data_IF_284700557944
#
_entry.id   IF_284700557944
#
_cell.length_a   1.000
_cell.length_b   1.000
_cell.length_c   1.000
_cell.angle_alpha   90.00
_cell.angle_beta   90.00
_cell.angle_gamma   90.00
#
_symmetry.space_group_name_H-M   'P 1'
#
loop_
_entity.id
_entity.type
_entity.pdbx_description
1 polymer ?
#
# COMPACT_ATOMS: atom_id res chain seq x y z
N UNK A 1 13.84 10.71 12.88
CA UNK A 1 14.50 11.91 13.10
C UNK A 1 14.31 13.10 13.54
N UNK A 2 13.41 13.57 13.93
CA UNK A 2 13.21 14.87 14.10
C UNK A 2 12.82 14.85 16.18
N UNK A 3 12.38 13.55 16.46
CA UNK A 3 12.72 13.35 17.54
C UNK A 3 13.57 12.90 18.66
N UNK A 4 14.47 11.89 17.64
CA UNK A 4 15.60 11.86 18.19
C UNK A 4 16.65 12.96 18.41
N UNK A 5 16.54 13.79 17.29
CA UNK A 5 17.28 14.70 16.96
C UNK A 5 17.04 15.86 18.46
N UNK A 6 16.03 15.97 18.39
CA UNK A 6 15.26 17.07 19.75
C UNK A 6 15.49 16.18 21.34
N UNK A 7 14.89 14.88 21.22
CA UNK A 7 15.37 14.32 22.74
C UNK A 7 17.05 13.87 23.03
N UNK A 8 17.57 13.37 22.30
CA UNK A 8 18.65 13.40 22.28
C UNK A 8 19.09 11.52 22.54
N UNK A 9 17.90 10.79 22.20
CA UNK A 9 17.70 9.56 22.28
C UNK A 9 17.10 8.89 21.08
N UNK A 10 17.92 7.94 20.59
CA UNK A 10 16.88 6.61 19.83
C UNK A 10 15.44 6.96 19.61
N UNK A 11 15.02 6.69 18.77
CA UNK A 11 13.56 6.65 19.02
C UNK A 11 12.89 5.73 19.64
N UNK A 12 13.56 4.48 19.15
CA UNK A 12 13.27 3.19 20.06
C UNK A 12 13.00 3.44 21.15
N UNK A 13 13.72 3.58 21.96
CA UNK A 13 14.33 4.13 23.16
C UNK A 13 13.11 5.50 23.49
N UNK A 14 12.59 6.31 23.02
CA UNK A 14 12.07 7.51 23.49
C UNK A 14 10.66 6.82 23.33
N UNK A 15 9.62 5.75 22.55
CA UNK A 15 8.77 4.94 22.28
C UNK A 15 8.74 4.61 23.54
N UNK A 16 9.75 3.33 23.90
CA UNK A 16 9.73 2.59 25.24
C UNK A 16 9.61 3.76 26.40
N UNK A 17 10.37 4.30 26.33
CA UNK A 17 10.30 5.17 27.71
C UNK A 17 9.07 5.95 27.84
N UNK A 18 8.52 6.51 26.81
CA UNK A 18 7.38 7.29 27.25
C UNK A 18 5.92 7.45 26.69
N UNK A 19 5.84 5.91 26.05
CA UNK A 19 4.57 5.25 25.26
C UNK A 19 4.52 3.94 25.82
N UNK A 20 5.75 2.95 25.55
CA UNK A 20 5.26 1.44 25.94
C UNK A 20 5.66 1.42 27.45
N UNK A 21 6.33 1.60 28.05
CA UNK A 21 6.16 1.57 29.61
C UNK A 21 5.01 2.22 30.18
N UNK A 22 4.95 3.18 29.64
CA UNK A 22 3.56 3.97 30.65
C UNK A 22 2.32 3.42 30.87
N UNK A 23 1.99 2.44 29.43
CA UNK A 23 1.20 1.82 29.17
C UNK A 23 0.89 0.21 29.61
N UNK A 24 2.40 -0.03 30.29
CA UNK A 24 2.29 -1.34 30.14
C UNK A 24 2.29 -2.40 29.29
N UNK A 25 2.44 -1.94 27.60
CA UNK A 25 2.82 -2.45 26.62
C UNK A 25 4.03 -3.23 26.49
N UNK A 26 4.28 -4.03 27.26
CA UNK A 26 6.01 -4.70 27.26
C UNK A 26 6.31 -5.66 25.82
N UNK A 27 5.35 -6.04 25.01
CA UNK A 27 5.64 -6.63 24.09
C UNK A 27 5.50 -5.63 22.76
N UNK A 28 5.55 -4.02 22.98
CA UNK A 28 5.59 -3.63 22.14
C UNK A 28 6.75 -2.87 21.82
N UNK A 29 7.40 -3.18 20.43
CA UNK A 29 9.03 -2.74 19.76
C UNK A 29 9.18 -1.98 18.53
N UNK A 30 10.16 -1.62 18.42
CA UNK A 30 10.59 -0.73 16.93
C UNK A 30 11.54 -1.77 16.28
N UNK A 31 11.04 -1.69 14.85
CA UNK A 31 12.34 -2.60 14.17
C UNK A 31 14.02 -2.14 14.38
N UNK A 32 14.20 -1.55 14.93
CA UNK A 32 15.77 -0.85 16.16
C UNK A 32 15.92 -2.21 16.52
N UNK A 33 14.88 -2.57 17.57
CA UNK A 33 15.25 -3.90 18.28
C UNK A 33 14.70 -5.24 17.85
N UNK A 34 14.58 -5.36 16.93
CA UNK A 34 14.04 -6.84 16.22
C UNK A 34 14.43 -7.93 16.92
N UNK A 35 14.49 -8.55 17.49
CA UNK A 35 14.95 -9.53 18.08
C UNK A 35 13.39 -10.64 18.73
N UNK A 36 13.22 -11.82 18.46
CA UNK A 36 12.11 -12.74 18.69
C UNK A 36 11.93 -13.48 17.76
N UNK A 37 10.90 -14.66 17.93
CA UNK A 37 10.33 -15.90 17.07
C UNK A 37 8.86 -14.86 16.84
N UNK A 38 8.28 -15.08 15.62
CA UNK A 38 7.15 -15.35 15.09
C UNK A 38 6.40 -16.15 15.63
N UNK A 39 5.28 -15.94 16.71
CA UNK A 39 4.73 -16.95 17.81
C UNK A 39 3.60 -17.61 16.32
N UNK A 40 3.19 -16.95 15.52
CA UNK A 40 1.97 -17.15 14.53
C UNK A 40 2.41 -18.58 13.71
N UNK A 41 3.58 -17.66 12.87
CA UNK A 41 3.97 -18.17 11.77
C UNK A 41 4.84 -19.66 12.27
N UNK A 42 5.67 -19.74 12.95
CA UNK A 42 6.31 -21.18 13.79
C UNK A 42 7.80 -20.81 12.66
N UNK A 43 7.68 -19.65 11.75
CA UNK A 43 9.39 -19.57 11.38
C UNK A 43 10.24 -18.37 12.11
N UNK A 44 11.13 -18.76 12.05
CA UNK A 44 12.23 -17.55 12.85
C UNK A 44 11.94 -16.87 11.74
N UNK A 45 11.82 -15.66 12.62
CA UNK A 45 12.00 -14.20 11.74
C UNK A 45 13.20 -13.63 10.95
N UNK A 46 12.25 -13.53 9.91
CA UNK A 46 13.71 -13.25 9.49
C UNK A 46 13.85 -11.18 9.56
N UNK A 47 15.12 -11.14 9.87
CA UNK A 47 15.07 -9.58 10.19
C UNK A 47 14.14 -9.03 8.70
N UNK A 48 13.23 -8.11 9.19
CA UNK A 48 12.64 -7.23 8.68
C UNK A 48 13.12 -5.76 8.71
N UNK A 49 13.66 -4.88 8.56
CA UNK A 49 13.87 -3.77 9.25
C UNK A 49 13.34 -2.82 8.01
N UNK A 50 11.93 -2.18 8.73
CA UNK A 50 11.44 -1.06 8.15
C UNK A 50 12.15 0.50 8.75
N UNK A 51 13.62 0.68 8.51
CA UNK A 51 14.17 1.36 9.30
C UNK A 51 14.54 3.27 8.69
N UNK A 52 13.37 3.12 7.45
CA UNK A 52 12.98 4.21 6.73
C UNK A 52 11.49 4.74 7.26
N UNK A 53 10.95 3.92 7.29
CA UNK A 53 9.39 4.26 7.95
C UNK A 53 9.01 4.00 9.58
N UNK A 54 10.00 3.95 10.04
CA UNK A 54 9.48 3.26 11.69
C UNK A 54 8.28 3.75 12.43
N UNK A 55 8.41 5.80 12.33
CA UNK A 55 7.03 6.13 12.76
C UNK A 55 5.62 5.68 12.35
N UNK A 56 5.81 5.52 10.74
CA UNK A 56 4.60 4.87 10.16
C UNK A 56 4.16 3.03 9.94
N UNK A 57 5.63 2.56 10.14
CA UNK A 57 5.52 0.85 10.09
C UNK A 57 6.52 0.33 10.56
N UNK A 58 6.72 0.74 11.60
CA UNK A 58 8.30 0.16 12.47
C UNK A 58 7.73 -0.53 13.92
N UNK A 59 6.71 -0.80 14.15
CA UNK A 59 6.02 -1.42 15.01
C UNK A 59 5.82 -2.59 14.93
N UNK A 60 6.31 -3.44 16.00
CA UNK A 60 5.89 -4.93 16.24
C UNK A 60 5.05 -4.91 17.79
N UNK A 61 4.05 -5.30 18.11
CA UNK A 61 2.96 -5.42 18.64
C UNK A 61 1.96 -6.72 18.99
N UNK A 62 1.88 -7.17 20.42
CA UNK A 62 0.74 -7.81 20.45
C UNK A 62 -0.54 -7.55 20.88
N UNK A 63 -1.96 -8.22 20.30
CA UNK A 63 -3.01 -7.42 20.28
C UNK A 63 -3.78 -6.58 21.58
N UNK A 64 -2.91 -7.32 23.01
CA UNK A 64 -3.03 -6.94 23.95
C UNK A 64 -2.81 -5.78 24.60
N UNK A 65 -1.26 -5.44 24.08
CA UNK A 65 -0.66 -4.05 24.00
C UNK A 65 -1.55 -3.10 23.07
N UNK A 66 -1.16 -3.07 22.24
CA UNK A 66 -2.32 -2.43 20.87
C UNK A 66 -3.25 -2.07 22.00
N UNK A 67 -4.57 -2.82 22.69
CA UNK A 67 -5.62 -2.49 23.24
C UNK A 67 -5.24 -1.55 24.46
N UNK A 68 -4.09 -1.79 25.08
CA UNK A 68 -3.54 -0.79 26.41
C UNK A 68 -3.44 0.46 25.76
N UNK A 69 -3.27 0.43 24.57
CA UNK A 69 -2.46 1.79 23.98
C UNK A 69 -3.85 2.31 23.75
N UNK A 70 -4.90 1.56 22.58
CA UNK A 70 -5.96 2.18 22.55
C UNK A 70 -6.83 2.71 23.96
N UNK A 71 -7.05 1.69 24.96
CA UNK A 71 -7.24 2.29 26.62
C UNK A 71 -6.55 3.25 26.74
N UNK A 72 -5.57 3.97 26.93
CA UNK A 72 -5.06 5.25 26.87
C UNK A 72 -5.56 6.33 25.77
N UNK A 73 -5.87 5.84 24.59
CA UNK A 73 -6.46 7.20 24.18
C UNK A 73 -8.54 7.15 24.78
N UNK A 74 -8.72 6.29 24.97
CA UNK A 74 -10.05 6.51 25.65
C UNK A 74 -9.77 6.84 26.94
N UNK A 75 -8.70 6.60 27.80
CA UNK A 75 -9.19 7.16 29.45
C UNK A 75 -7.30 7.89 29.80
N UNK A 76 -7.26 9.33 28.97
CA UNK A 76 -6.41 9.68 29.09
C UNK A 76 -5.45 10.11 30.39
N UNK A 77 -4.23 9.61 30.51
CA UNK A 77 -3.48 10.03 31.61
C UNK A 77 -2.48 11.40 31.86
N UNK A 78 -2.16 11.64 33.04
CA UNK A 78 -1.22 12.90 33.19
C UNK A 78 -0.42 12.99 32.11
N UNK A 79 0.15 12.08 31.24
CA UNK A 79 1.84 11.73 30.36
C UNK A 79 0.90 12.27 29.07
N UNK A 80 -0.52 11.86 28.67
CA UNK A 80 -1.28 11.99 27.42
C UNK A 80 -2.22 13.38 27.65
N UNK A 81 -1.97 14.27 27.45
CA UNK A 81 -2.88 15.21 27.73
C UNK A 81 -4.31 15.12 26.80
N UNK A 82 -5.41 15.61 27.33
CA UNK A 82 -6.95 15.21 26.61
C UNK A 82 -6.77 16.28 25.25
N UNK A 83 -6.33 17.10 25.41
CA UNK A 83 -6.17 18.24 23.87
C UNK A 83 -5.61 17.54 23.00
N UNK A 84 -4.22 17.03 23.32
CA UNK A 84 -3.27 16.39 22.60
C UNK A 84 -3.84 15.29 21.37
N UNK A 85 -5.04 14.11 22.74
CA UNK A 85 -6.03 13.21 21.90
C UNK A 85 -6.46 13.75 21.22
N UNK A 86 -7.61 14.85 21.88
CA UNK A 86 -8.44 15.27 20.95
C UNK A 86 -8.15 16.06 19.49
N UNK A 87 -6.90 16.38 19.56
CA UNK A 87 -6.08 17.11 18.27
C UNK A 87 -6.41 16.19 17.68
N UNK A 88 -5.55 15.28 17.94
CA UNK A 88 -4.90 13.60 17.14
C UNK A 88 -6.53 12.85 16.55
N UNK A 89 -7.65 13.52 17.05
CA UNK A 89 -8.80 12.62 16.59
C UNK A 89 -9.69 13.62 16.31
N UNK A 90 -9.28 14.52 15.68
CA UNK A 90 -9.90 15.44 14.48
C UNK A 90 -9.12 15.24 13.12
N UNK A 91 -10.30 15.45 12.35
CA UNK A 91 -10.27 15.29 10.67
C UNK A 91 -8.87 16.44 10.41
N UNK A 92 -7.80 16.39 9.85
CA UNK A 92 -6.80 16.71 9.13
C UNK A 92 -6.91 16.85 7.80
N UNK A 93 -7.79 16.01 6.94
CA UNK A 93 -7.79 16.07 5.91
C UNK A 93 -8.61 16.37 5.04
N UNK A 94 -8.04 16.78 4.30
CA UNK A 94 -8.83 18.36 2.88
C UNK A 94 -10.12 17.16 2.43
N UNK A 95 -11.21 18.08 2.80
CA UNK A 95 -12.39 17.34 2.07
C UNK A 95 -12.39 17.87 0.29
N UNK A 96 -12.58 16.46 0.23
CA UNK A 96 -12.50 16.54 -1.53
C UNK A 96 -13.44 16.82 -1.99
N UNK A 97 -14.82 16.50 -1.53
CA UNK A 97 -16.17 16.87 -1.71
C UNK A 97 -16.93 17.90 -0.96
N UNK A 98 -16.85 19.39 -1.07
CA UNK A 98 -16.74 20.45 -0.33
C UNK A 98 -18.59 20.50 0.40
N UNK A 99 -19.29 19.62 -0.30
CA UNK A 99 -20.53 19.15 0.17
C UNK A 99 -21.00 18.22 0.81
N UNK A 100 -19.40 17.34 1.22
CA UNK A 100 -19.33 16.06 2.08
C UNK A 100 -18.63 15.85 2.90
N UNK A 101 -19.21 15.98 4.52
CA UNK A 101 -17.59 16.57 5.67
C UNK A 101 -17.64 15.14 6.08
N UNK A 102 -17.92 14.00 4.93
CA UNK A 102 -17.42 12.51 5.88
C UNK A 102 -16.69 11.74 4.27
N UNK A 103 -16.12 12.72 3.71
CA UNK A 103 -15.11 11.93 2.64
C UNK A 103 -13.99 11.74 3.12
N UNK A 104 -13.12 12.33 3.91
CA UNK A 104 -11.63 12.68 4.67
C UNK A 104 -11.80 13.62 5.98
N UNK A 105 -11.61 11.79 6.82
CA UNK A 105 -11.60 11.61 8.12
C UNK A 105 -10.16 11.41 8.46
N UNK A 106 -9.02 11.86 7.80
CA UNK A 106 -7.52 11.37 8.25
C UNK A 106 -7.46 12.54 9.89
N UNK A 107 -6.96 11.92 10.96
CA UNK A 107 -6.50 12.23 11.91
C UNK A 107 -5.11 12.19 11.74
N UNK A 108 -4.29 12.72 13.32
CA UNK A 108 -2.78 12.63 13.39
C UNK A 108 -2.63 11.20 13.50
N UNK A 109 -2.00 10.11 12.59
CA UNK A 109 -2.31 8.48 12.85
C UNK A 109 -2.81 7.95 12.51
N UNK A 110 -4.05 8.37 12.56
CA UNK A 110 -5.24 7.43 12.36
C UNK A 110 -5.85 7.61 10.94
N UNK A 111 -5.97 6.45 10.54
CA UNK A 111 -6.89 6.42 8.91
C UNK A 111 -8.22 6.73 8.86
N UNK A 112 -8.97 6.48 10.46
CA UNK A 112 -9.92 7.57 9.82
C UNK A 112 -10.73 7.81 11.54
N UNK A 113 -11.05 9.26 11.80
CA UNK A 113 -11.25 9.76 12.97
C UNK A 113 -12.98 10.00 13.59
N UNK A 114 -13.50 9.50 12.01
CA UNK A 114 -15.38 9.43 12.29
C UNK A 114 -15.30 8.26 11.87
N UNK A 115 -15.18 6.78 12.08
CA UNK A 115 -15.35 5.79 11.25
C UNK A 115 -16.72 4.98 11.88
N UNK A 116 -17.40 4.89 10.66
CA UNK A 116 -19.27 4.58 10.33
C UNK A 116 -18.77 3.34 9.75
N UNK A 117 -19.94 2.29 10.26
CA UNK A 117 -19.84 1.06 9.66
C UNK A 117 -21.52 0.98 9.16
N UNK A 118 -21.59 0.13 8.27
CA UNK A 118 -23.08 0.78 7.84
C UNK A 118 -24.34 -0.76 8.44
N UNK A 119 -23.33 -1.54 8.86
CA UNK A 119 -24.02 -3.12 9.27
C UNK A 119 -24.01 -2.52 11.06
N UNK A 120 -23.64 -1.69 11.37
CA UNK A 120 -23.08 -1.50 13.04
C UNK A 120 -23.35 -0.20 13.62
N UNK A 121 -24.15 -0.14 14.36
CA UNK A 121 -23.38 1.49 14.79
C UNK A 121 -22.81 1.41 16.18
N UNK A 122 -21.77 2.10 15.71
CA UNK A 122 -20.82 2.33 16.08
C UNK A 122 -20.74 3.33 17.24
N UNK A 123 -21.23 4.22 16.79
CA UNK A 123 -21.46 5.96 17.50
C UNK A 123 -20.74 7.15 16.49
N UNK A 124 -20.56 8.05 16.84
CA UNK A 124 -19.45 8.60 16.47
C UNK A 124 -17.92 9.03 16.96
N UNK A 125 -17.16 9.26 16.38
CA UNK A 125 -15.89 10.22 17.04
C UNK A 125 -15.13 8.31 17.28
N UNK A 126 -15.43 6.91 16.37
CA UNK A 126 -14.62 6.01 16.23
C UNK A 126 -13.48 6.09 15.48
N UNK A 127 -12.14 6.06 15.93
CA UNK A 127 -10.96 6.13 15.66
C UNK A 127 -10.64 4.48 15.03
N UNK A 128 -9.92 4.49 13.95
CA UNK A 128 -9.71 3.57 12.83
C UNK A 128 -8.20 3.72 12.46
N UNK A 129 -7.29 2.79 13.00
CA UNK A 129 -6.00 2.74 12.57
C UNK A 129 -5.23 1.44 11.75
N UNK A 130 -5.59 0.73 10.24
CA UNK A 130 -4.95 -0.31 10.02
C UNK A 130 -3.53 -0.34 9.63
N UNK A 131 -2.88 -1.20 9.70
CA UNK A 131 -1.61 -1.77 9.32
C UNK A 131 -1.16 -2.88 8.79
N UNK A 132 -0.82 -3.09 7.48
CA UNK A 132 -0.60 -4.55 6.41
C UNK A 132 0.54 -4.40 6.18
N UNK A 133 1.26 -5.25 6.26
CA UNK A 133 3.01 -6.03 5.98
C UNK A 133 2.89 -7.04 4.91
N UNK A 134 3.92 -7.57 4.25
CA UNK A 134 4.16 -8.49 4.22
C UNK A 134 3.31 -10.24 4.44
N UNK A 135 3.37 -10.48 5.72
CA UNK A 135 3.08 -11.32 6.47
C UNK A 135 1.71 -11.47 7.66
N UNK A 136 1.41 -9.56 7.73
CA UNK A 136 0.24 -9.78 8.49
C UNK A 136 -1.02 -7.99 8.13
N UNK A 137 -2.11 -9.00 8.17
CA UNK A 137 -3.07 -7.53 8.03
C UNK A 137 -3.39 -7.09 9.64
N UNK A 138 -3.93 -5.81 9.95
CA UNK A 138 -4.26 -5.69 11.23
C UNK A 138 -4.86 -4.56 11.17
N UNK A 139 -5.96 -4.87 12.08
CA UNK A 139 -6.98 -3.66 12.23
C UNK A 139 -7.17 -3.25 13.94
N UNK A 140 -7.20 -2.25 14.48
CA UNK A 140 -7.37 -1.39 15.59
C UNK A 140 -8.52 -0.20 15.54
N UNK A 141 -9.80 -0.54 16.63
CA UNK A 141 -10.65 0.24 16.70
C UNK A 141 -10.49 0.96 18.15
N UNK A 142 -11.23 2.24 18.25
CA UNK A 142 -11.49 2.94 19.73
C UNK A 142 -12.75 3.15 19.24
N UNK A 143 -13.46 2.89 20.09
CA UNK A 143 -14.84 3.00 20.15
C UNK A 143 -15.40 3.49 21.57
N UNK A 144 -15.90 5.31 21.40
CA UNK A 144 -15.84 5.96 23.11
C UNK A 144 -16.96 5.82 23.41
N UNK A 145 -18.02 4.93 22.38
CA UNK A 145 -19.62 5.32 22.76
C UNK A 145 -19.59 3.88 23.42
N UNK A 146 -18.93 2.79 23.87
CA UNK A 146 -18.75 1.79 24.10
C UNK A 146 -17.72 1.63 25.21
N UNK A 147 -16.66 2.43 25.08
CA UNK A 147 -15.24 2.69 25.81
C UNK A 147 -14.86 1.56 25.82
N UNK A 148 -14.91 0.94 24.36
CA UNK A 148 -14.11 -0.23 23.52
C UNK A 148 -12.96 0.00 22.77
N UNK A 149 -11.78 -1.06 22.99
CA UNK A 149 -10.44 -1.18 22.08
C UNK A 149 -10.36 -2.81 21.76
N UNK A 150 -10.70 -2.36 20.33
CA UNK A 150 -10.89 -3.67 19.26
C UNK A 150 -9.57 -3.70 18.40
N UNK A 151 -8.66 -5.03 18.59
CA UNK A 151 -7.53 -4.93 17.53
C UNK A 151 -7.80 -6.85 17.06
N UNK A 152 -7.40 -6.71 15.80
CA UNK A 152 -7.37 -7.91 15.54
C UNK A 152 -6.49 -7.93 14.60
N UNK A 153 -5.57 -9.01 14.59
CA UNK A 153 -4.33 -9.19 13.24
C UNK A 153 -4.29 -10.79 12.83
N UNK A 154 -4.66 -10.66 11.62
CA UNK A 154 -4.29 -11.98 10.41
C UNK A 154 -2.85 -11.98 9.61
N UNK A 155 -2.03 -13.23 9.82
CA UNK A 155 -2.04 -13.90 8.87
C UNK A 155 -2.44 -13.89 7.47
N UNK A 156 -1.71 -13.72 6.37
CA UNK A 156 -1.86 -13.38 4.98
C UNK A 156 -2.63 -15.22 4.46
N UNK A 157 -2.50 -15.84 5.23
CA UNK A 157 -2.70 -17.47 4.60
C UNK A 157 -4.61 -18.20 5.59
N UNK A 158 -4.98 -16.55 6.08
CA UNK A 158 -5.99 -16.86 7.12
C UNK A 158 -7.07 -16.60 5.67
N UNK A 159 -6.60 -15.62 4.65
CA UNK A 159 -7.78 -15.37 3.96
C UNK A 159 -9.03 -14.51 4.51
N UNK A 160 -9.80 -14.16 5.95
CA UNK A 160 -10.30 -13.29 6.32
C UNK A 160 -10.26 -12.29 6.42
N UNK A 161 -11.77 -11.42 6.11
CA UNK A 161 -12.33 -10.41 6.17
C UNK A 161 -11.79 -9.97 8.06
N UNK A 162 -10.63 -9.03 8.08
CA UNK A 162 -10.47 -8.62 8.88
C UNK A 162 -11.29 -7.85 10.18
N UNK A 163 -11.74 -6.43 9.05
CA UNK A 163 -12.83 -5.83 9.86
C UNK A 163 -14.12 -7.04 9.98
N UNK A 164 -14.51 -6.90 9.36
CA UNK A 164 -16.05 -7.54 9.38
C UNK A 164 -15.88 -8.76 10.36
N UNK A 165 -14.41 -9.66 10.67
CA UNK A 165 -14.66 -10.40 11.65
C UNK A 165 -14.30 -9.54 13.30
N UNK A 166 -14.04 -8.55 13.08
CA UNK A 166 -13.98 -8.00 14.59
C UNK A 166 -15.09 -7.38 14.66
N UNK A 167 -16.10 -6.38 13.78
CA UNK A 167 -16.59 -5.87 14.30
C UNK A 167 -18.27 -6.88 14.34
N UNK A 168 -17.99 -7.91 13.62
CA UNK A 168 -19.13 -9.12 14.12
C UNK A 168 -18.66 -9.80 15.59
N UNK A 169 -17.82 -10.26 15.69
CA UNK A 169 -17.45 -10.40 16.86
C UNK A 169 -18.01 -9.27 17.92
N UNK A 170 -17.87 -8.34 18.27
CA UNK A 170 -17.88 -7.16 18.63
C UNK A 170 -19.58 -6.74 19.17
N UNK A 171 -19.98 -6.95 17.93
CA UNK A 171 -21.90 -6.85 17.55
C UNK A 171 -22.11 -8.31 18.48
N UNK A 172 -21.38 -9.39 18.45
CA UNK A 172 -22.22 -10.45 19.30
C UNK A 172 -21.89 -10.31 20.83
N UNK A 173 -20.81 -9.66 21.25
CA UNK A 173 -20.58 -9.28 22.57
C UNK A 173 -21.61 -8.21 22.85
N UNK A 174 -21.99 -7.58 22.19
CA UNK A 174 -23.11 -6.33 22.68
C UNK A 174 -24.18 -6.79 22.69
N UNK A 175 -24.47 -8.34 21.60
CA UNK A 175 -25.90 -8.62 21.99
C UNK A 175 -26.15 -9.47 23.57
N UNK A 176 -25.41 -9.86 23.55
CA UNK A 176 -24.74 -10.59 24.96
C UNK A 176 -25.29 -9.81 25.74
N UNK A 177 -24.84 -8.54 25.80
CA UNK A 177 -25.21 -7.45 26.82
C UNK A 177 -26.53 -6.87 26.48
N UNK A 178 -27.46 -7.12 25.55
CA UNK A 178 -28.85 -6.92 25.12
C UNK A 178 -28.82 -5.83 24.72
N UNK A 179 -27.63 -5.45 23.86
CA UNK A 179 -27.36 -4.10 22.91
C UNK A 179 -27.29 -4.32 21.17
N UNK A 180 -28.58 -4.63 20.66
CA UNK A 180 -28.51 -4.60 19.10
C UNK A 180 -28.18 -3.48 17.77
N UNK A 181 -27.34 -3.65 17.03
CA UNK A 181 -26.50 -2.14 16.19
C UNK A 181 -26.64 -3.14 15.34
N UNK A 182 -27.62 -3.55 14.12
CA UNK A 182 -27.86 -4.13 12.76
C UNK A 182 -28.92 -2.83 11.62
N UNK A 183 -29.16 -2.69 10.21
CA UNK A 183 -30.04 -1.82 9.29
C UNK A 183 -30.15 -2.51 7.89
N UNK A 184 -30.99 -1.63 5.72
CA UNK A 184 -31.45 -2.12 4.10
C UNK A 184 -31.42 -1.78 2.89
N UNK A 185 -31.72 -2.04 -0.66
CA UNK A 185 -31.93 -1.78 -2.00
C UNK A 185 -32.78 -1.25 -3.17
N UNK A 186 -32.98 -0.34 -5.52
CA UNK A 186 -33.43 0.05 -6.94
C UNK A 186 -32.62 0.05 -8.06
N UNK A 187 -33.18 0.91 -9.57
CA UNK A 187 -33.08 0.73 -10.82
C UNK A 187 -31.95 1.94 -11.54
N UNK A 188 -31.10 1.75 -12.89
CA UNK A 188 -29.89 2.77 -13.20
C UNK A 188 -30.83 3.68 -14.36
N UNK A 189 -30.70 4.43 -14.92
CA UNK A 189 -30.90 5.40 -16.18
C UNK A 189 -29.82 4.96 -17.78
N UNK A 190 -30.34 5.38 -18.18
CA UNK A 190 -29.24 5.38 -19.20
C UNK A 190 -28.41 6.43 -19.27
N UNK A 191 -28.61 7.66 -19.07
CA UNK A 191 -27.87 9.01 -18.78
C UNK A 191 -26.37 8.47 -17.94
N UNK A 192 -26.60 7.60 -16.92
CA UNK A 192 -26.24 7.27 -15.66
C UNK A 192 -25.41 6.30 -16.59
N UNK A 193 -25.52 5.48 -16.73
CA UNK A 193 -24.43 4.60 -17.96
C UNK A 193 -24.07 5.59 -19.00
N UNK A 194 -24.07 6.33 -19.81
CA UNK A 194 -23.56 7.27 -20.83
C UNK A 194 -22.41 8.02 -20.01
N UNK A 195 -22.70 8.37 -18.96
CA UNK A 195 -22.33 8.92 -18.00
C UNK A 195 -20.91 8.43 -17.24
N UNK A 196 -21.37 7.76 -16.64
CA UNK A 196 -20.56 6.62 -15.86
C UNK A 196 -19.68 5.35 -16.28
N UNK A 197 -20.30 4.76 -17.34
CA UNK A 197 -19.47 3.44 -17.96
C UNK A 197 -18.47 3.83 -17.86
N UNK A 198 -17.38 3.10 -18.42
CA UNK A 198 -16.01 3.12 -19.08
C UNK A 198 -14.63 2.34 -18.06
N UNK A 199 -13.01 3.38 -18.29
CA UNK A 199 -12.21 3.21 -17.64
C UNK A 199 -11.94 4.02 -16.53
N UNK A 200 -11.57 3.68 -15.68
CA UNK A 200 -11.24 3.89 -14.33
C UNK A 200 -9.71 3.82 -13.77
N UNK A 201 -9.20 4.64 -13.25
CA UNK A 201 -7.58 4.47 -12.64
C UNK A 201 -7.78 4.31 -11.25
N UNK A 202 -7.07 3.69 -10.79
CA UNK A 202 -6.66 3.03 -9.15
C UNK A 202 -5.10 3.26 -9.39
N UNK A 203 -5.11 3.43 -7.47
CA UNK A 203 -3.24 3.34 -7.53
C UNK A 203 -2.35 2.40 -7.98
N UNK A 204 -2.95 0.78 -8.16
CA UNK A 204 -2.67 -0.46 -8.41
C UNK A 204 -3.20 -1.06 -9.56
N UNK A 205 -3.54 0.07 -10.34
CA UNK A 205 -4.22 -0.70 -11.84
C UNK A 205 -5.45 -0.15 -12.22
N UNK A 206 -6.27 -0.66 -13.33
CA UNK A 206 -7.47 0.20 -14.20
C UNK A 206 -8.49 -0.68 -13.89
N UNK A 207 -9.56 -0.35 -13.11
CA UNK A 207 -10.91 -0.40 -13.08
C UNK A 207 -11.82 -0.27 -14.37
N UNK A 208 -12.70 -1.34 -15.05
CA UNK A 208 -13.85 -1.03 -15.75
C UNK A 208 -14.97 -1.14 -15.08
N UNK A 209 -15.60 0.35 -15.68
CA UNK A 209 -17.05 0.03 -15.37
C UNK A 209 -18.18 -0.32 -15.83
N UNK A 210 -18.36 -1.38 -15.94
CA UNK A 210 -19.74 -2.02 -17.36
C UNK A 210 -21.03 -1.72 -15.99
N UNK A 211 -21.61 -1.09 -17.06
CA UNK A 211 -23.40 -0.64 -16.62
C UNK A 211 -24.00 -1.08 -17.97
N UNK A 212 -25.08 -2.18 -17.34
CA UNK A 212 -26.22 -2.04 -18.20
C UNK A 212 -27.44 -2.58 -17.76
N UNK A 213 -28.56 -2.37 -18.35
CA UNK A 213 -29.92 -2.77 -17.65
C UNK A 213 -29.92 -2.48 -16.31
N UNK A 214 -30.18 -3.15 -14.86
CA UNK A 214 -30.21 -2.24 -13.44
C UNK A 214 -28.59 -3.12 -12.78
N UNK A 215 -27.59 -3.12 -13.74
CA UNK A 215 -26.50 -3.85 -13.26
C UNK A 215 -25.13 -2.72 -13.16
N UNK A 216 -24.54 -2.56 -12.09
CA UNK A 216 -22.88 -2.42 -12.91
C UNK A 216 -22.00 -3.70 -12.01
N UNK A 217 -21.16 -3.74 -12.88
CA UNK A 217 -19.68 -4.84 -13.13
C UNK A 217 -18.57 -3.60 -13.26
N UNK A 218 -17.66 -3.70 -11.69
CA UNK A 218 -16.71 -3.41 -12.01
C UNK A 218 -15.39 -4.56 -12.42
N UNK A 219 -14.57 -4.69 -13.34
CA UNK A 219 -13.23 -5.31 -13.31
C UNK A 219 -12.26 -4.57 -13.12
N UNK A 220 -11.19 -5.83 -12.75
CA UNK A 220 -10.40 -5.22 -12.49
C UNK A 220 -9.10 -6.12 -13.97
N UNK A 221 -8.61 -5.04 -14.74
CA UNK A 221 -7.92 -5.36 -15.29
C UNK A 221 -5.83 -4.54 -15.34
N UNK A 222 -5.44 -5.83 -15.59
CA UNK A 222 -3.90 -5.62 -15.26
C UNK A 222 -3.41 -5.74 -16.76
N UNK A 223 -2.26 -4.89 -16.87
CA UNK A 223 -1.51 -5.19 -17.82
C UNK A 223 -0.73 -7.05 -18.52
N UNK A 224 -1.28 -7.51 -17.32
CA UNK A 224 -1.03 -9.34 -17.46
C UNK A 224 -1.85 -10.16 -17.58
N UNK A 225 -3.35 -9.48 -17.71
CA UNK A 225 -4.29 -9.88 -18.34
C UNK A 225 -4.90 -10.76 -17.17
N UNK A 226 -5.02 -10.92 -15.95
CA UNK A 226 -6.03 -11.49 -14.80
C UNK A 226 -7.40 -10.33 -14.75
N UNK A 227 -8.11 -10.41 -15.46
CA UNK A 227 -9.15 -10.27 -14.92
C UNK A 227 -10.27 -10.70 -13.64
N UNK A 228 -9.60 -10.67 -13.01
CA UNK A 228 -10.57 -10.74 -11.41
C UNK A 228 -11.65 -10.35 -11.22
N UNK A 229 -12.75 -10.45 -11.36
CA UNK A 229 -13.99 -9.23 -11.60
C UNK A 229 -13.95 -8.73 -10.37
N UNK A 230 -13.30 -7.35 -9.56
CA UNK A 230 -13.22 -7.11 -8.36
C UNK A 230 -14.65 -6.83 -8.34
N UNK A 231 -15.80 -6.55 -8.66
CA UNK A 231 -17.19 -6.31 -7.93
C UNK A 231 -18.28 -6.67 -9.17
N UNK A 232 -18.86 -7.66 -8.54
CA UNK A 232 -20.03 -8.21 -9.42
C UNK A 232 -21.72 -8.01 -9.31
N UNK A 233 -22.57 -8.16 -9.72
CA UNK A 233 -23.77 -7.87 -9.33
C UNK A 233 -24.50 -6.68 -8.77
N UNK A 234 -23.81 -5.70 -9.17
CA UNK A 234 -24.42 -4.53 -8.20
C UNK A 234 -25.30 -3.85 -8.57
N UNK A 235 -26.03 -3.81 -7.08
CA UNK A 235 -27.82 -3.71 -7.64
C UNK A 235 -28.21 -2.49 -7.29
N UNK A 236 -28.55 -0.85 -8.10
CA UNK A 236 -28.77 0.26 -7.64
C UNK A 236 -30.03 -0.14 -6.77
N UNK A 237 -30.22 0.97 -5.87
CA UNK A 237 -31.31 1.06 -4.83
C UNK A 237 -31.73 2.37 -4.94
N UNK A 238 -31.10 3.16 -5.69
CA UNK A 238 -32.57 4.81 -6.42
C UNK A 238 -31.15 5.87 -5.95
N UNK A 239 -29.47 5.02 -4.97
CA UNK A 239 -28.56 6.11 -4.53
C UNK A 239 -27.52 5.57 -5.06
N UNK A 240 -27.74 4.75 -4.46
CA UNK A 240 -25.87 3.62 -4.53
C UNK A 240 -26.13 2.68 -4.91
N UNK A 241 -25.35 2.25 -5.56
CA UNK A 241 -25.27 0.14 -5.94
C UNK A 241 -24.59 -0.65 -4.72
N UNK A 242 -25.38 -1.44 -4.80
CA UNK A 242 -24.72 -2.55 -3.51
C UNK A 242 -24.76 -3.42 -3.90
N UNK A 243 -23.85 -4.44 -3.61
CA UNK A 243 -23.22 -5.76 -3.49
C UNK A 243 -22.95 -6.53 -2.53
N UNK A 244 -22.61 -7.56 -2.41
CA UNK A 244 -22.34 -8.50 -0.87
C UNK A 244 -21.50 -7.91 -0.50
N UNK A 245 -21.62 -8.18 1.41
CA UNK A 245 -21.14 -7.83 2.06
C UNK A 245 -21.27 -6.58 2.48
N UNK A 246 -22.82 -5.75 1.98
CA UNK A 246 -22.73 -4.49 2.25
C UNK A 246 -22.33 -3.62 1.74
N UNK A 247 -21.26 -3.74 0.90
CA UNK A 247 -20.48 -2.93 0.45
C UNK A 247 -21.32 -1.58 -0.92
N UNK A 248 -21.13 -0.62 -0.92
CA UNK A 248 -21.93 0.46 -1.43
C UNK A 248 -21.03 1.03 -2.44
N UNK A 249 -21.52 1.42 -4.04
CA UNK A 249 -20.34 2.13 -4.70
C UNK A 249 -21.64 3.02 -5.41
N UNK A 250 -20.82 4.48 -5.51
CA UNK A 250 -21.36 5.53 -6.13
C UNK A 250 -20.61 6.55 -7.00
N UNK A 251 -21.09 7.21 -7.81
CA UNK A 251 -20.18 8.25 -8.38
C UNK A 251 -20.49 9.83 -8.04
N UNK A 252 -19.18 10.68 -8.13
CA UNK A 252 -19.11 11.81 -8.49
C UNK A 252 -18.61 12.30 -8.82
N UNK A 253 -19.00 13.56 -9.22
CA UNK A 253 -18.14 14.74 -9.71
C UNK A 253 -17.97 15.80 -9.29
N UNK A 254 -16.83 15.88 -9.38
CA UNK A 254 -15.71 17.06 -8.56
C UNK A 254 -14.91 17.56 -9.90
N UNK A 255 -14.68 19.10 -9.58
CA UNK A 255 -13.33 19.90 -10.62
C UNK A 255 -13.43 19.25 -12.08
N UNK A 256 -14.45 19.12 -12.97
CA UNK A 256 -14.53 18.05 -14.04
C UNK A 256 -14.13 16.74 -14.27
N UNK A 257 -13.63 15.85 -13.29
CA UNK A 257 -13.27 15.08 -12.73
C UNK A 257 -14.81 14.04 -12.48
N UNK A 258 -14.54 12.73 -12.83
CA UNK A 258 -15.28 11.63 -12.22
C UNK A 258 -14.88 11.04 -11.40
N UNK A 259 -15.61 10.50 -9.92
CA UNK A 259 -14.77 9.61 -9.40
C UNK A 259 -15.93 7.95 -9.22
N UNK A 260 -15.37 7.08 -8.71
CA UNK A 260 -16.39 5.82 -8.33
C UNK A 260 -15.77 5.68 -7.04
N UNK A 261 -16.90 6.12 -5.79
CA UNK A 261 -17.00 6.37 -4.69
C UNK A 261 -17.43 4.84 -4.00
N UNK A 262 -16.19 4.78 -3.30
CA UNK A 262 -17.26 3.16 -2.07
C UNK A 262 -17.16 3.58 -0.56
N UNK A 263 -18.57 3.39 -0.18
CA UNK A 263 -19.20 3.19 1.31
C UNK A 263 -18.48 1.82 2.05
N UNK A 264 -17.31 1.90 2.40
CA UNK A 264 -16.50 0.15 2.49
C UNK A 264 -16.64 0.59 3.97
N UNK A 265 -17.31 -0.30 5.35
CA UNK A 265 -17.24 0.15 6.50
C UNK A 265 -17.40 1.61 7.18
N UNK A 266 -18.44 2.09 6.41
CA UNK A 266 -18.41 3.57 6.85
C UNK A 266 -16.77 4.31 6.55
N UNK A 267 -16.35 4.31 5.47
CA UNK A 267 -15.55 5.15 4.81
C UNK A 267 -16.20 5.42 3.36
N UNK A 268 -16.19 6.49 3.19
CA UNK A 268 -16.78 7.29 1.92
C UNK A 268 -15.32 7.80 0.98
N UNK A 269 -14.69 6.56 0.32
CA UNK A 269 -13.45 6.55 -0.10
C UNK A 269 -13.55 6.91 -1.49
N UNK A 270 -12.96 7.84 -2.39
CA UNK A 270 -12.98 7.59 -4.03
C UNK A 270 -12.13 6.54 -4.25
N UNK A 271 -12.78 5.89 -4.77
CA UNK A 271 -11.81 4.06 -4.64
C UNK A 271 -11.06 4.00 -6.53
N UNK A 272 -11.49 5.06 -6.97
CA UNK A 272 -10.83 4.80 -8.61
C UNK A 272 -11.76 6.32 -9.26
N UNK A 273 -10.88 6.80 -10.04
CA UNK A 273 -10.70 8.04 -11.06
C UNK A 273 -11.38 7.55 -12.41
N UNK A 274 -11.83 8.33 -13.34
CA UNK A 274 -12.62 8.23 -14.39
C UNK A 274 -11.26 8.73 -15.40
N UNK A 275 -11.12 7.56 -16.10
CA UNK A 275 -9.62 7.72 -16.97
C UNK A 275 -9.95 8.97 -18.18
N UNK A 276 -9.04 10.15 -18.18
CA UNK A 276 -9.71 11.37 -19.28
C UNK A 276 -8.54 11.36 -19.74
N UNK A 277 -8.26 11.70 -21.17
CA UNK A 277 -7.31 11.93 -21.93
C UNK A 277 -6.06 13.15 -21.43
N UNK A 278 -5.24 12.99 -21.58
CA UNK A 278 -4.12 13.91 -21.43
C UNK A 278 -3.49 14.24 -22.63
N UNK A 279 -2.37 15.22 -22.64
CA UNK A 279 -1.54 15.73 -23.30
C UNK A 279 -0.72 14.57 -24.10
N UNK A 280 -0.87 14.57 -25.92
CA UNK A 280 0.00 13.81 -26.44
C UNK A 280 1.52 13.38 -25.68
N UNK A 281 2.23 11.83 -25.58
CA UNK A 281 3.35 11.75 -25.25
C UNK A 281 4.38 12.16 -25.51
N UNK A 282 5.60 13.11 -25.26
CA UNK A 282 6.35 13.26 -26.20
C UNK A 282 7.15 11.87 -26.54
N UNK A 283 8.16 12.54 -27.65
CA UNK A 283 9.38 11.52 -28.37
C UNK A 283 10.09 10.67 -26.96
N UNK A 284 10.59 11.61 -25.91
CA UNK A 284 11.21 10.88 -24.99
C UNK A 284 10.15 9.81 -24.51
N UNK A 285 9.07 10.10 -24.13
CA UNK A 285 8.31 9.03 -23.47
C UNK A 285 8.40 7.88 -24.63
N UNK A 286 8.08 8.00 -25.53
CA UNK A 286 7.82 7.11 -26.51
C UNK A 286 9.48 6.38 -26.60
N UNK A 287 10.48 6.44 -26.31
CA UNK A 287 11.51 5.88 -26.40
C UNK A 287 11.84 5.25 -24.97
N UNK A 288 11.32 5.69 -23.65
CA UNK A 288 11.10 4.82 -22.27
C UNK A 288 10.24 3.72 -22.63
N UNK A 289 9.13 4.10 -23.30
CA UNK A 289 8.49 2.62 -23.45
C UNK A 289 8.55 1.39 -23.87
N UNK A 290 9.80 1.71 -24.74
CA UNK A 290 11.01 0.32 -25.04
C UNK A 290 11.52 0.29 -24.31
N UNK A 291 11.73 0.62 -23.13
CA UNK A 291 13.04 0.09 -21.65
C UNK A 291 12.67 -0.64 -20.91
N UNK A 292 13.63 -1.16 -20.24
CA UNK A 292 13.09 -1.91 -18.76
C UNK A 292 14.13 -1.04 -17.72
N UNK A 293 13.96 -0.76 -16.80
CA UNK A 293 14.75 0.11 -15.64
C UNK A 293 14.39 -1.12 -14.51
N UNK A 294 16.10 -1.20 -13.86
CA UNK A 294 15.88 -2.15 -12.97
C UNK A 294 16.24 -1.19 -11.59
N UNK A 295 16.20 -1.96 -10.40
CA UNK A 295 16.48 -1.00 -9.09
C UNK A 295 18.26 -1.15 -8.98
N UNK A 296 18.67 -0.26 -8.87
CA UNK A 296 20.08 0.66 -7.87
C UNK A 296 20.33 1.09 -6.89
N UNK A 297 19.25 1.24 -6.24
CA UNK A 297 19.51 1.95 -4.85
C UNK A 297 18.45 1.33 -3.83
N UNK A 298 19.13 0.10 -2.94
CA UNK A 298 18.31 -0.53 -1.65
C UNK A 298 19.43 -1.27 -0.90
N UNK A 299 18.62 -1.63 0.06
CA UNK A 299 19.80 -1.63 1.60
C UNK A 299 19.56 -3.73 1.70
N UNK A 300 20.38 -3.95 2.44
CA UNK A 300 20.22 -5.36 2.80
C UNK A 300 19.55 -6.14 3.11
N UNK A 301 18.44 -5.17 3.72
CA UNK A 301 17.35 -5.80 4.50
C UNK A 301 15.88 -4.98 4.21
N UNK A 302 16.05 -4.85 2.83
CA UNK A 302 14.69 -4.47 2.14
C UNK A 302 13.69 -5.19 1.86
N UNK A 303 12.59 -5.55 2.23
CA UNK A 303 11.70 -6.10 1.60
C UNK A 303 10.73 -5.81 0.65
N UNK A 304 10.84 -4.34 0.52
CA UNK A 304 9.78 -3.94 -0.61
C UNK A 304 10.21 -4.57 -2.13
N UNK A 305 12.08 -4.25 -1.72
CA UNK A 305 12.34 -4.82 -3.19
C UNK A 305 12.33 -5.94 -3.97
N UNK A 306 12.26 -7.54 -2.56
CA UNK A 306 12.13 -8.61 -3.20
C UNK A 306 10.65 -8.75 -3.45
N UNK A 307 9.79 -7.95 -3.21
CA UNK A 307 8.01 -8.28 -3.30
C UNK A 307 7.90 -7.43 -4.41
N UNK A 308 8.17 -6.07 -4.64
CA UNK A 308 7.36 -5.63 -5.84
C UNK A 308 8.29 -4.52 -6.57
N UNK A 309 9.61 -4.05 -6.28
CA UNK A 309 9.94 -3.14 -6.97
C UNK A 309 11.61 -3.73 -7.54
N UNK A 310 11.83 -4.48 -7.98
CA UNK A 310 13.18 -5.04 -8.27
C UNK A 310 13.50 -4.17 -10.00
N UNK A 311 12.44 -4.04 -10.62
CA UNK A 311 12.73 -3.32 -11.91
C UNK A 311 11.04 -2.39 -12.47
N UNK A 312 10.98 -2.07 -12.98
CA UNK A 312 9.97 -1.60 -14.20
C UNK A 312 9.77 -1.09 -15.95
N UNK A 313 8.60 -1.22 -16.45
CA UNK A 313 8.15 -0.90 -17.29
C UNK A 313 7.52 -0.06 -17.45
N UNK A 314 7.59 0.48 -18.61
CA UNK A 314 6.34 1.86 -18.93
C UNK A 314 5.67 1.09 -20.48
N UNK A 315 4.27 0.72 -20.26
CA UNK A 315 3.28 0.94 -21.43
C UNK A 315 2.13 1.66 -21.53
N UNK A 316 1.72 1.82 -22.91
CA UNK A 316 0.26 2.95 -23.26
C UNK A 316 -0.57 2.52 -22.27
N UNK A 317 -1.36 3.19 -21.93
CA UNK A 317 -2.63 2.96 -21.50
C UNK A 317 -3.98 2.76 -23.14
N UNK A 318 -4.16 2.02 -23.44
CA UNK A 318 -4.98 1.81 -24.31
C UNK A 318 -5.85 2.56 -24.43
N UNK A 319 -6.37 3.21 -25.74
CA UNK A 319 -7.77 3.97 -25.82
C UNK A 319 -7.56 5.06 -25.09
N UNK A 320 -6.75 5.65 -24.25
CA UNK A 320 -6.78 6.97 -23.39
C UNK A 320 -4.71 7.62 -23.60
N UNK A 321 -5.07 8.34 -24.15
CA UNK A 321 -4.07 9.44 -24.81
C UNK A 321 -3.19 10.17 -23.22
N UNK A 322 -2.24 9.74 -23.91
CA UNK A 322 -1.34 10.47 -22.63
C UNK A 322 -1.22 10.10 -21.11
N UNK A 323 -1.56 8.94 -21.72
CA UNK A 323 -1.63 8.23 -20.46
C UNK A 323 -0.68 6.92 -20.18
N UNK A 324 0.53 6.66 -19.54
CA UNK A 324 1.19 5.31 -18.86
C UNK A 324 1.20 4.62 -17.94
N UNK A 325 1.28 3.79 -18.36
CA UNK A 325 1.30 2.76 -16.87
C UNK A 325 2.53 2.47 -16.77
N UNK A 326 3.02 2.58 -15.19
CA UNK A 326 4.22 2.10 -15.07
C UNK A 326 3.86 0.32 -14.25
N UNK A 327 4.53 -0.31 -15.01
CA UNK A 327 4.52 -1.68 -14.04
C UNK A 327 5.86 -2.54 -13.50
N UNK A 328 5.63 -2.52 -12.35
CA UNK A 328 6.85 -2.94 -11.32
C UNK A 328 6.87 -4.16 -11.36
N UNK A 329 8.19 -4.82 -11.15
CA UNK A 329 8.58 -6.08 -11.06
C UNK A 329 9.34 -6.69 -9.63
N UNK A 330 8.60 -7.96 -9.36
CA UNK A 330 9.11 -8.25 -7.94
C UNK A 330 9.40 -9.76 -8.20
N UNK A 331 8.47 -10.53 -7.01
CA UNK A 331 8.76 -11.99 -6.44
C UNK A 331 7.85 -12.57 -7.68
N UNK A 332 6.92 -12.03 -8.05
CA UNK A 332 5.72 -12.31 -9.20
C UNK A 332 4.47 -13.40 -8.74
N UNK A 333 4.68 -14.15 -7.82
CA UNK A 333 3.50 -15.18 -6.77
C UNK A 333 3.40 -14.39 -5.55
N UNK A 334 3.22 -13.09 -5.69
CA UNK A 334 2.72 -12.55 -4.63
C UNK A 334 0.93 -12.16 -4.91
N UNK A 335 0.19 -13.16 -4.38
CA UNK A 335 -1.76 -13.58 -4.20
C UNK A 335 -1.97 -12.51 -3.73
N UNK A 336 -1.17 -11.83 -3.04
CA UNK A 336 -1.73 -10.37 -2.16
C UNK A 336 -1.34 -8.96 -2.40
N UNK A 337 -0.56 -8.90 -2.99
CA UNK A 337 -0.41 -7.43 -3.97
C UNK A 337 -0.10 -6.92 -5.39
N UNK A 338 -0.56 -8.58 -6.10
CA UNK A 338 -0.65 -8.44 -7.44
C UNK A 338 0.94 -8.22 -8.27
N UNK A 339 0.58 -7.83 -9.52
CA UNK A 339 1.45 -6.97 -10.33
C UNK A 339 1.32 -5.44 -9.47
N UNK A 340 2.43 -4.88 -9.04
CA UNK A 340 2.31 -3.34 -9.16
C UNK A 340 2.12 -2.56 -10.18
N UNK A 341 0.96 -2.12 -10.44
CA UNK A 341 0.82 -1.47 -11.91
C UNK A 341 0.54 0.09 -11.01
N UNK A 342 0.95 1.58 -11.41
CA UNK A 342 0.22 2.45 -11.49
C UNK A 342 0.19 3.72 -12.81
N UNK A 343 -0.88 4.14 -12.76
CA UNK A 343 -0.97 4.85 -13.87
C UNK A 343 -0.56 6.39 -13.68
N UNK A 344 0.73 6.61 -14.87
CA UNK A 344 0.87 8.24 -14.66
C UNK A 344 1.17 8.89 -15.87
N UNK A 345 1.13 9.84 -15.83
CA UNK A 345 0.50 10.94 -16.42
C UNK A 345 1.98 12.10 -16.95
N UNK A 346 2.79 11.90 -18.01
CA UNK A 346 3.52 13.40 -18.18
C UNK A 346 3.51 14.45 -17.85
N UNK A 347 4.18 15.24 -17.03
CA UNK A 347 4.31 16.59 -17.13
C UNK A 347 5.34 17.23 -18.05
N UNK A 348 6.37 16.76 -18.42
CA UNK A 348 7.00 17.18 -19.21
C UNK A 348 7.88 16.22 -19.55
N UNK A 349 9.04 16.18 -20.57
CA UNK A 349 9.81 14.93 -20.96
C UNK A 349 10.38 14.50 -19.71
N UNK A 350 10.56 14.49 -19.12
CA UNK A 350 11.20 14.12 -17.86
C UNK A 350 10.75 13.61 -16.54
N UNK A 351 9.33 13.92 -16.65
CA UNK A 351 8.65 13.74 -15.31
C UNK A 351 7.21 13.65 -15.41
N UNK A 352 6.93 12.60 -14.29
CA UNK A 352 5.38 12.06 -14.71
C UNK A 352 5.20 11.83 -13.26
N UNK A 353 3.84 11.85 -13.09
CA UNK A 353 2.98 12.07 -11.97
C UNK A 353 1.69 10.86 -11.70
N UNK A 354 1.76 10.67 -10.78
CA UNK A 354 -0.02 9.65 -10.59
C UNK A 354 -0.86 10.48 -11.20
N UNK A 355 -1.96 9.14 -12.00
CA UNK A 355 -2.99 10.05 -13.02
C UNK A 355 -4.23 10.39 -11.96
N UNK A 356 -4.21 9.56 -10.68
CA UNK A 356 -4.91 10.36 -9.52
C UNK A 356 -4.62 10.82 -8.23
N UNK A 357 -6.22 12.10 -8.49
CA UNK A 357 -5.98 13.24 -8.02
C UNK A 357 -6.90 13.46 -6.64
N UNK A 358 -7.00 12.53 -6.15
CA UNK A 358 -7.52 11.75 -5.24
C UNK A 358 -6.69 12.42 -3.51
N UNK A 359 -7.51 13.12 -2.45
CA UNK A 359 -7.09 13.22 -1.24
C UNK A 359 -7.28 11.52 -0.52
N UNK A 360 -6.47 11.04 0.33
CA UNK A 360 -6.66 9.80 1.21
C UNK A 360 -5.88 8.85 0.60
N UNK A 361 -6.51 7.52 0.91
CA UNK A 361 -5.22 6.49 0.90
C UNK A 361 -5.34 6.02 -1.07
N UNK A 362 -6.08 6.65 -1.11
CA UNK A 362 -5.87 6.02 -3.04
C UNK A 362 -4.38 7.11 -3.45
N UNK A 363 -4.51 8.05 -3.32
CA UNK A 363 -3.27 9.30 -3.23
C UNK A 363 -2.17 8.97 -2.55
N UNK A 364 -1.73 8.24 -1.40
CA UNK A 364 -1.16 7.86 -0.73
C UNK A 364 0.05 7.30 -1.42
N UNK A 365 -0.08 6.32 -2.15
CA UNK A 365 1.05 5.67 -2.68
C UNK A 365 1.56 5.87 -4.40
N UNK A 366 0.92 6.92 -4.45
CA UNK A 366 0.90 7.81 -5.99
C UNK A 366 2.81 7.55 -6.34
N UNK A 367 2.76 6.78 -7.35
CA UNK A 367 4.25 7.21 -8.29
C UNK A 367 4.47 8.05 -8.66
N UNK A 368 5.90 8.56 -8.72
CA UNK A 368 5.80 10.23 -9.30
C UNK A 368 7.51 9.59 -10.01
N UNK A 369 7.57 9.58 -11.53
CA UNK A 369 8.62 9.33 -12.17
C UNK A 369 9.34 10.64 -12.44
N UNK A 370 10.89 10.74 -12.15
CA UNK A 370 12.19 11.75 -12.69
C UNK A 370 13.22 11.06 -13.33
N UNK A 371 12.94 11.46 -14.48
CA UNK A 371 14.45 10.49 -15.50
C UNK A 371 15.73 12.00 -15.03
N UNK A 372 16.80 11.79 -15.54
CA UNK A 372 18.07 12.17 -15.49
C UNK A 372 18.88 11.01 -16.31
N UNK A 373 20.05 12.30 -16.81
CA UNK A 373 21.05 11.18 -17.02
C UNK A 373 22.64 11.74 -16.73
N UNK A 374 22.93 10.75 -16.44
CA UNK A 374 24.58 11.02 -15.63
C UNK A 374 25.89 10.32 -16.18
N UNK A 375 26.53 10.36 -16.77
CA UNK A 375 27.77 9.67 -17.74
C UNK A 375 27.34 9.28 -18.69
N UNK A 376 25.93 9.61 -19.84
CA UNK A 376 24.98 9.04 -20.65
C UNK A 376 24.32 8.06 -20.59
N UNK A 377 23.98 7.14 -19.08
CA UNK A 377 22.98 6.57 -18.88
C UNK A 377 21.79 7.22 -18.19
N UNK A 378 21.12 6.81 -18.80
CA UNK A 378 19.44 7.21 -17.95
C UNK A 378 19.15 6.44 -16.46
N UNK A 379 18.89 7.29 -15.46
CA UNK A 379 18.22 7.02 -14.35
C UNK A 379 16.90 7.73 -14.06
N UNK A 380 15.98 6.52 -13.03
CA UNK A 380 14.77 7.11 -13.13
C UNK A 380 14.62 6.76 -11.29
N UNK A 381 14.24 8.23 -10.69
CA UNK A 381 14.00 8.21 -9.24
C UNK A 381 11.98 8.37 -9.52
N UNK A 382 12.10 7.07 -8.44
CA UNK A 382 10.78 6.85 -8.18
C UNK A 382 10.53 6.47 -6.75
N UNK A 383 9.43 7.20 -6.20
CA UNK A 383 9.38 7.18 -4.77
C UNK A 383 10.99 7.32 -3.88
N UNK A 384 11.45 6.37 -3.29
CA UNK A 384 12.50 5.96 -2.64
C UNK A 384 13.60 5.20 -3.17
N UNK A 385 13.06 4.62 -4.41
CA UNK A 385 14.34 3.85 -5.10
C UNK A 385 14.60 4.74 -6.31
N UNK A 386 15.94 4.10 -6.81
CA UNK A 386 16.85 4.53 -8.32
C UNK A 386 17.02 3.49 -9.16
N UNK A 387 16.43 3.45 -9.99
CA UNK A 387 16.54 2.31 -11.45
C UNK A 387 17.38 3.57 -12.11
N UNK A 388 18.10 2.28 -13.04
CA UNK A 388 19.12 2.30 -14.68
C UNK A 388 18.31 1.63 -15.41
N UNK A 389 18.31 2.31 -16.48
CA UNK A 389 18.24 1.17 -17.99
C UNK A 389 19.16 0.16 -18.07
N UNK A 390 18.36 -0.73 -18.11
CA UNK A 390 18.82 -2.38 -18.53
C UNK A 390 19.81 -2.70 -19.47
N UNK A 391 20.10 -1.58 -20.39
CA UNK A 391 20.84 -2.03 -21.68
C UNK A 391 22.20 -0.84 -20.84
N UNK A 392 22.02 -0.10 -20.43
CA UNK A 392 23.23 0.35 -19.89
C UNK A 392 24.30 -0.51 -18.71
N UNK A 393 23.52 -1.61 -18.34
CA UNK A 393 23.63 -2.80 -16.93
C UNK A 393 25.10 -3.21 -17.58
N UNK A 394 26.69 -3.58 -16.88
CA UNK A 394 27.30 -4.49 -17.20
C UNK A 394 27.38 -5.54 -17.47
N UNK A 395 28.51 -6.65 -17.82
CA UNK A 395 28.18 -7.95 -18.09
C UNK A 395 28.64 -8.15 -16.57
N UNK A 396 29.01 -9.45 -15.98
CA UNK A 396 28.66 -10.07 -15.25
C UNK A 396 30.26 -10.48 -15.45
N UNK A 397 31.64 -10.75 -14.71
CA UNK A 397 32.65 -11.40 -14.56
C UNK A 397 33.41 -11.72 -13.91
N UNK A 398 32.31 -12.52 -12.98
CA UNK A 398 33.09 -13.03 -11.58
C UNK A 398 33.25 -11.51 -10.46
N UNK A 399 32.79 -10.25 -10.80
CA UNK A 399 32.99 -9.10 -9.88
C UNK A 399 31.96 -9.81 -8.57
N UNK A 400 32.56 -8.91 -7.21
CA UNK A 400 31.75 -9.59 -6.14
C UNK A 400 31.27 -8.40 -5.63
N UNK A 401 31.27 -8.04 -4.01
CA UNK A 401 30.95 -6.72 -3.48
C UNK A 401 31.70 -5.74 -2.65
N UNK A 402 31.55 -4.16 -3.35
CA UNK A 402 32.50 -3.31 -3.15
C UNK A 402 32.16 -2.69 -1.76
N UNK A 403 33.57 -2.40 -1.20
CA UNK A 403 33.04 -1.75 0.42
C UNK A 403 32.63 -0.21 0.43
N UNK A 404 32.25 0.67 -0.76
CA UNK A 404 32.18 2.04 -0.31
C UNK A 404 31.14 2.39 -1.50
N UNK A 405 30.48 1.87 -1.79
CA UNK A 405 29.17 2.40 -2.88
C UNK A 405 27.99 2.33 -2.07
N UNK A 406 27.48 3.84 -2.38
CA UNK A 406 25.89 3.98 -2.33
C UNK A 406 24.76 3.93 -2.96
N UNK A 407 25.30 2.92 -4.44
CA UNK A 407 24.75 2.56 -5.42
C UNK A 407 24.45 0.74 -5.53
N UNK A 408 23.76 0.10 -5.44
CA UNK A 408 23.80 -1.31 -5.66
C UNK A 408 24.87 -1.56 -6.72
N UNK A 409 25.67 -2.62 -6.79
CA UNK A 409 26.79 -3.17 -8.17
C UNK A 409 25.50 -3.91 -8.80
N UNK A 410 24.85 -4.15 -9.80
CA UNK A 410 24.05 -4.66 -10.91
C UNK A 410 24.53 -4.90 -12.31
N UNK A 411 24.61 -6.36 -12.32
CA UNK A 411 25.26 -6.90 -13.72
C UNK A 411 24.44 -8.07 -14.58
N UNK A 412 24.52 -7.38 -15.99
CA UNK A 412 23.83 -8.69 -16.88
C UNK A 412 24.14 -10.05 -16.72
N UNK A 413 23.77 -11.21 -16.84
CA UNK A 413 24.07 -12.58 -16.78
C UNK A 413 24.31 -12.69 -18.43
N UNK A 414 25.39 -13.27 -19.10
CA UNK A 414 25.59 -13.82 -19.99
C UNK A 414 26.29 -15.02 -20.57
N UNK A 415 26.50 -15.94 -19.29
CA UNK A 415 26.83 -16.95 -18.48
C UNK A 415 26.33 -17.21 -17.40
N UNK A 416 26.11 -18.74 -17.62
CA UNK A 416 25.15 -19.79 -16.40
C UNK A 416 26.08 -19.49 -15.22
N UNK A 417 25.64 -18.93 -14.25
CA UNK A 417 25.76 -18.61 -12.72
C UNK A 417 25.52 -20.13 -12.35
N UNK A 418 26.50 -20.75 -11.99
CA UNK A 418 26.12 -22.32 -11.41
C UNK A 418 26.43 -21.87 -9.98
N UNK A 419 27.03 -21.13 -9.76
CA UNK A 419 27.46 -20.62 -8.03
C UNK A 419 27.13 -19.25 -7.27
N UNK A 420 26.67 -19.14 -6.31
CA UNK A 420 26.50 -17.56 -5.59
C UNK A 420 28.18 -17.33 -5.49
N UNK A 421 28.76 -16.41 -5.32
CA UNK A 421 29.50 -15.56 -4.95
C UNK A 421 30.17 -15.60 -3.61
N UNK A 422 30.88 -15.46 -2.13
CA UNK A 422 30.93 -15.29 -1.05
C UNK A 422 29.82 -13.87 -0.73
N UNK A 423 29.39 -14.47 0.50
CA UNK A 423 27.96 -13.00 0.89
C UNK A 423 29.09 -12.70 2.37
N UNK A 424 29.40 -11.60 2.54
CA UNK A 424 30.06 -11.20 3.45
C UNK A 424 28.65 -10.93 4.43
N UNK A 425 28.85 -10.85 5.62
CA UNK A 425 28.00 -10.49 6.81
C UNK A 425 27.50 -9.35 7.11
N UNK A 426 26.10 -8.90 6.72
CA UNK A 426 24.92 -8.25 6.16
C UNK A 426 24.87 -7.44 4.96
N UNK A 427 25.44 -8.41 4.06
CA UNK A 427 25.59 -7.90 2.72
C UNK A 427 24.27 -9.03 1.95
N UNK A 428 24.00 -8.25 0.49
CA UNK A 428 22.76 -9.67 0.05
C UNK A 428 23.07 -9.79 -1.33
N UNK A 429 22.74 -10.59 -1.74
CA UNK A 429 22.60 -11.23 -3.16
C UNK A 429 21.28 -10.91 -3.97
N UNK A 430 21.11 -10.79 -4.85
CA UNK A 430 19.23 -10.57 -5.53
C UNK A 430 19.93 -11.24 -6.60
N UNK A 431 19.43 -12.23 -7.39
CA UNK A 431 19.24 -13.05 -8.49
C UNK A 431 17.90 -12.69 -9.19
N UNK A 432 18.30 -11.77 -10.78
CA UNK A 432 16.58 -11.65 -11.22
C UNK A 432 16.88 -12.29 -12.24
N UNK A 433 15.41 -12.41 -12.54
CA UNK A 433 15.44 -13.48 -14.03
C UNK A 433 15.02 -11.92 -15.31
N UNK A 434 14.96 -12.59 -16.75
CA UNK A 434 15.21 -11.62 -17.69
C UNK A 434 14.17 -10.52 -17.36
N UNK A 435 13.09 -10.53 -17.15
CA UNK A 435 11.82 -10.06 -16.72
C UNK A 435 11.86 -8.91 -15.40
N UNK A 436 13.09 -9.08 -14.76
CA UNK A 436 13.46 -8.31 -13.73
C UNK A 436 12.22 -9.41 -12.13
N UNK A 437 11.86 -10.12 -12.75
CA UNK A 437 11.54 -11.01 -11.40
C UNK A 437 12.18 -11.56 -10.65
N UNK A 438 11.54 -11.71 -9.19
CA UNK A 438 13.12 -12.36 -8.33
C UNK A 438 13.33 -13.87 -8.74
N UNK A 439 14.51 -14.28 -8.84
CA UNK A 439 14.58 -15.65 -9.31
C UNK A 439 15.44 -16.18 -8.07
N UNK A 440 16.18 -15.32 -6.99
CA UNK A 440 16.75 -15.85 -5.66
C UNK A 440 17.47 -14.64 -5.00
N UNK A 441 17.05 -14.92 -3.56
CA UNK A 441 17.09 -13.66 -2.95
C UNK A 441 17.98 -13.93 -1.50
N UNK A 442 19.46 -14.13 -1.24
CA UNK A 442 20.29 -14.87 0.00
C UNK A 442 19.61 -14.24 1.20
N UNK A 443 18.53 -13.15 1.56
CA UNK A 443 17.81 -12.97 2.95
C UNK A 443 17.12 -14.29 3.32
N UNK A 444 16.23 -14.65 2.29
CA UNK A 444 15.40 -15.57 2.41
C UNK A 444 15.75 -16.68 2.45
N UNK A 445 16.87 -17.07 1.65
CA UNK A 445 17.39 -18.15 1.43
C UNK A 445 17.21 -19.15 0.68
N UNK A 446 17.43 -20.87 1.02
CA UNK A 446 17.26 -21.61 0.30
C UNK A 446 18.07 -22.16 -0.58
N UNK A 447 17.40 -23.16 -1.61
CA UNK A 447 18.32 -24.08 -2.40
C UNK A 447 18.67 -22.96 -3.49
N UNK A 448 19.84 -22.35 -3.82
CA UNK A 448 20.14 -21.54 -5.01
C UNK A 448 20.37 -22.74 -6.62
N UNK A 449 19.43 -22.00 -7.35
CA UNK A 449 20.01 -23.29 -8.67
C UNK A 449 20.05 -22.03 -10.24
N UNK A 450 21.47 -22.66 -10.60
CA UNK A 450 21.71 -22.12 -11.88
C UNK A 450 20.88 -21.24 -13.12
N UNK A 451 21.29 -20.05 -12.73
CA UNK A 451 20.73 -19.38 -13.91
C UNK A 451 21.74 -19.29 -15.05
N UNK A 452 20.85 -18.69 -16.31
CA UNK A 452 21.61 -19.35 -17.32
C UNK A 452 21.57 -17.49 -18.17
N UNK A 453 20.42 -16.56 -17.63
CA UNK A 453 20.67 -15.35 -18.17
C UNK A 453 19.49 -14.32 -16.78
N UNK A 454 19.85 -12.94 -16.91
CA UNK A 454 19.15 -12.29 -16.15
C UNK A 454 20.61 -11.84 -15.36
N UNK A 455 19.86 -11.33 -14.46
CA UNK A 455 20.65 -10.17 -13.62
C UNK A 455 21.18 -10.62 -12.04
N UNK A 456 22.73 -9.84 -11.79
CA UNK A 456 22.87 -10.46 -10.27
C UNK A 456 23.22 -8.79 -9.52
N UNK A 457 22.51 -8.55 -8.40
CA UNK A 457 22.43 -7.91 -7.64
C UNK A 457 23.34 -7.60 -6.13
N UNK A 458 24.30 -6.75 -6.23
CA UNK A 458 25.59 -7.25 -4.64
C UNK A 458 24.87 -5.99 -4.06
N UNK A 459 24.08 -5.77 -2.94
CA UNK A 459 23.16 -5.17 -2.05
C UNK A 459 23.85 -5.06 -0.72
#
# INVERSE_FOLDING_TARGET
MAIAEISGMRYSKFCEKYITSVVGAKSTQTSDLLTGENTLTKEKNKPYELLYIQGGAGYTTSMIDLCKIGNMILNPNDMFKKESIEEMAKPHGISFIPSDDKTCNYGLGWDNVNFTDIDYDLGEGVLLKGGNSFQFTTQFFVIPKYNAVLAISETHDCKIDVNETILRLFATAMLEEGINIYTKHIKISQEMIDKYAGTYIIPSGIFNAHMYGAVLNITHDTTRGDSNGAYKNLKFNGEVFEGENNQTFYFVEHNDEVYLMTNYRGKNIPLAQKAKPKKPISKAWENRIKKEYVCVSTNSYDLVIHELMTGFKLEKLNDIEGVLISSFSGRGDADIYGVFEAAVAPIDDNKATGFINTPNNASRDLVTLCFEMHDDIEYCHTSSYLYRDVESIPIYNGQGFHQDKKINLVYKLENELKELPEIPNGRRILVLKKDLSVDYDSLYGGEFKAVKEGYISFI
#
